data_IF_428614322146
#
_entry.id   IF_428614322146
#
_cell.length_a   1.000
_cell.length_b   1.000
_cell.length_c   1.000
_cell.angle_alpha   90.00
_cell.angle_beta   90.00
_cell.angle_gamma   90.00
#
_symmetry.space_group_name_H-M   'P 1'
#
loop_
_entity.id
_entity.type
_entity.pdbx_description
1 polymer ?
#
# COMPACT_ATOMS: atom_id res chain seq x y z
N UNK A 1 21.99 -10.10 -5.79
CA UNK A 1 22.02 -9.24 -4.18
C UNK A 1 21.41 -10.26 -3.39
N UNK A 2 21.90 -10.61 -2.51
CA UNK A 2 21.45 -11.92 -1.52
C UNK A 2 19.75 -11.84 -0.91
N UNK A 3 19.49 -12.33 0.21
CA UNK A 3 18.23 -12.54 0.42
C UNK A 3 17.88 -10.97 1.92
N UNK A 4 19.58 -10.90 2.44
CA UNK A 4 19.25 -9.36 3.33
C UNK A 4 18.87 -8.31 2.43
N UNK A 5 19.88 -8.04 1.44
CA UNK A 5 19.39 -6.79 0.43
C UNK A 5 17.97 -6.46 0.04
N UNK A 6 17.41 -7.60 -0.20
CA UNK A 6 16.16 -7.55 -0.68
C UNK A 6 15.11 -7.03 0.38
N UNK A 7 15.45 -8.23 1.65
CA UNK A 7 14.59 -7.67 2.99
C UNK A 7 15.11 -6.07 3.39
N UNK A 8 16.16 -5.26 3.16
CA UNK A 8 16.41 -3.97 3.49
C UNK A 8 15.85 -3.45 2.72
N UNK A 9 15.43 -3.86 1.08
CA UNK A 9 15.34 -2.32 0.20
C UNK A 9 13.52 -2.66 0.65
N UNK A 10 13.14 -3.58 0.82
CA UNK A 10 11.72 -4.35 0.77
C UNK A 10 11.38 -3.28 2.21
N UNK A 11 11.98 -3.22 3.78
CA UNK A 11 11.80 -2.51 4.54
C UNK A 11 11.60 -0.55 3.98
N UNK A 12 13.31 -0.35 3.66
CA UNK A 12 13.12 0.86 2.74
C UNK A 12 12.03 1.41 2.11
N UNK A 13 11.38 0.56 0.81
CA UNK A 13 10.46 1.09 0.32
C UNK A 13 9.23 1.12 1.23
N UNK A 14 9.28 0.09 2.67
CA UNK A 14 7.46 0.29 3.34
C UNK A 14 7.92 1.51 3.93
N UNK A 15 8.77 2.03 4.47
CA UNK A 15 8.76 3.23 4.92
C UNK A 15 8.74 4.38 4.37
N UNK A 16 8.95 4.18 3.18
CA UNK A 16 8.52 5.41 2.20
C UNK A 16 7.05 5.64 1.75
N UNK A 17 6.17 4.57 1.59
CA UNK A 17 5.48 4.27 1.25
C UNK A 17 4.41 4.99 2.38
N UNK A 18 5.00 4.77 4.34
CA UNK A 18 4.51 5.04 5.33
C UNK A 18 4.20 6.39 5.22
N UNK A 19 5.53 6.82 4.48
CA UNK A 19 6.17 8.32 5.58
C UNK A 19 5.70 9.14 4.09
N UNK A 20 4.51 9.17 3.27
CA UNK A 20 4.43 10.00 2.39
C UNK A 20 5.24 10.71 1.29
N UNK A 21 6.16 9.92 1.42
CA UNK A 21 7.43 10.25 0.33
C UNK A 21 7.59 9.46 -1.30
N UNK A 22 6.46 8.95 -1.20
CA UNK A 22 6.53 7.95 -2.65
C UNK A 22 5.10 8.87 -3.58
N UNK A 23 5.81 9.63 -4.30
CA UNK A 23 4.52 10.42 -5.37
C UNK A 23 4.97 9.41 -6.35
N UNK A 24 4.63 8.03 -7.16
CA UNK A 24 4.83 7.46 -8.32
C UNK A 24 3.33 7.21 -8.33
N UNK A 25 2.35 7.78 -9.03
CA UNK A 25 0.76 7.49 -9.82
C UNK A 25 1.22 7.63 -11.32
N UNK A 26 0.50 6.13 -11.69
CA UNK A 26 0.69 6.01 -13.39
C UNK A 26 -1.16 6.51 -13.68
N UNK A 27 -2.20 6.62 -12.81
CA UNK A 27 -3.38 7.34 -13.02
C UNK A 27 -3.64 8.56 -12.36
N UNK A 28 -4.30 9.61 -13.37
CA UNK A 28 -4.88 10.95 -12.40
C UNK A 28 -5.81 10.83 -11.20
N UNK A 29 -5.15 11.42 -10.62
CA UNK A 29 -6.71 11.34 -9.33
C UNK A 29 -8.11 11.60 -9.90
N UNK A 30 -8.58 10.79 -9.65
CA UNK A 30 -9.90 10.81 -9.38
C UNK A 30 -10.79 11.75 -9.44
N UNK A 31 -10.53 12.81 -8.42
CA UNK A 31 -11.52 13.91 -7.99
C UNK A 31 -10.59 15.01 -8.58
N UNK A 32 -10.08 15.14 -9.14
CA UNK A 32 -8.90 16.08 -9.95
C UNK A 32 -10.02 17.43 -10.10
N UNK A 33 -10.71 17.15 -10.88
CA UNK A 33 -11.46 18.45 -11.51
C UNK A 33 -12.90 18.73 -10.69
N UNK A 34 -13.19 18.01 -9.71
CA UNK A 34 -14.47 18.48 -8.73
C UNK A 34 -14.16 19.35 -8.23
N UNK A 35 -15.03 19.88 -7.58
CA UNK A 35 -15.10 20.92 -6.84
C UNK A 35 -14.94 20.49 -5.31
N UNK A 36 -13.93 21.22 -4.65
CA UNK A 36 -14.67 20.88 -3.21
C UNK A 36 -15.87 21.28 -2.09
N UNK A 37 -16.14 20.82 -1.43
CA UNK A 37 -17.24 20.70 -0.55
C UNK A 37 -16.98 21.52 0.16
N UNK A 38 -17.68 22.61 0.67
CA UNK A 38 -17.89 23.35 1.99
C UNK A 38 -18.60 22.17 3.19
N UNK A 39 -17.30 21.60 3.93
CA UNK A 39 -17.28 20.79 5.06
C UNK A 39 -16.84 21.60 6.03
N UNK A 40 -17.82 21.26 7.21
CA UNK A 40 -17.37 21.75 8.31
C UNK A 40 -16.83 21.04 9.17
N UNK A 41 -16.33 21.45 10.06
CA UNK A 41 -14.43 20.84 11.27
C UNK A 41 -15.23 19.08 11.43
N UNK A 42 -16.15 19.08 11.79
CA UNK A 42 -16.82 17.51 12.15
C UNK A 42 -17.04 16.89 10.91
N UNK A 43 -17.67 17.25 9.63
CA UNK A 43 -17.37 16.28 8.98
C UNK A 43 -16.57 16.40 7.86
N UNK A 44 -15.14 17.22 7.94
CA UNK A 44 -13.60 17.19 7.80
C UNK A 44 -13.32 16.27 8.76
N UNK A 45 -13.29 16.27 9.83
CA UNK A 45 -12.35 15.58 10.49
C UNK A 45 -12.95 13.50 10.68
N UNK A 46 -14.34 13.77 10.13
CA UNK A 46 -14.86 12.54 9.72
C UNK A 46 -14.58 11.56 8.67
N UNK A 47 -14.47 12.73 7.57
CA UNK A 47 -13.94 12.24 6.36
C UNK A 47 -12.14 11.74 6.44
N UNK A 48 -11.52 12.60 7.24
CA UNK A 48 -10.05 12.17 7.28
C UNK A 48 -10.10 10.90 8.20
N UNK A 49 -10.88 10.77 8.91
CA UNK A 49 -10.82 9.37 9.72
C UNK A 49 -11.30 8.35 8.70
N UNK A 50 -12.20 8.13 7.77
CA UNK A 50 -12.07 7.14 6.99
C UNK A 50 -10.85 7.01 6.10
N UNK A 51 -10.34 8.20 5.51
CA UNK A 51 -9.62 8.41 4.40
C UNK A 51 -7.77 7.78 5.39
N UNK A 52 -8.12 8.07 6.65
CA UNK A 52 -6.67 7.38 7.33
C UNK A 52 -6.50 5.78 7.52
N UNK A 53 -8.22 5.71 7.46
CA UNK A 53 -8.34 3.98 7.64
C UNK A 53 -8.15 3.21 6.02
N UNK A 54 -8.18 3.64 5.24
CA UNK A 54 -8.07 3.84 3.79
C UNK A 54 -6.74 3.75 3.09
N UNK A 55 -5.99 4.67 3.78
CA UNK A 55 -4.61 4.80 3.57
C UNK A 55 -4.02 3.43 4.17
N UNK A 56 -4.43 3.48 5.81
CA UNK A 56 -3.65 2.29 6.16
C UNK A 56 -3.86 0.65 5.73
N UNK A 57 -5.30 0.85 4.67
CA UNK A 57 -5.67 -0.44 4.19
C UNK A 57 -4.43 -0.96 3.08
N UNK A 58 -4.32 0.76 2.23
CA UNK A 58 -3.27 0.70 1.00
C UNK A 58 -2.21 0.33 1.26
N UNK A 59 -1.44 0.81 2.53
CA UNK A 59 -0.26 0.15 3.20
C UNK A 59 -0.11 -1.44 3.30
N UNK A 60 -1.20 -1.76 3.76
CA UNK A 60 -0.85 -3.23 4.31
C UNK A 60 -1.47 -3.87 3.33
N UNK A 61 -2.15 -3.53 2.18
CA UNK A 61 -1.78 -4.13 0.39
C UNK A 61 -0.86 -4.21 -0.36
N UNK A 62 0.10 -2.98 -0.01
CA UNK A 62 1.39 -2.93 -0.32
C UNK A 62 2.21 -3.78 0.37
N UNK A 63 2.18 -4.05 1.47
CA UNK A 63 2.91 -4.90 2.20
C UNK A 63 2.96 -6.67 1.78
N UNK A 64 1.70 -7.09 2.00
CA UNK A 64 1.02 -7.87 1.41
C UNK A 64 1.78 -8.38 0.13
N UNK A 65 1.26 -7.78 -0.78
CA UNK A 65 2.24 -8.04 -2.03
C UNK A 65 3.48 -7.88 -2.25
N UNK A 66 4.04 -7.06 -1.73
CA UNK A 66 5.76 -7.09 -1.60
C UNK A 66 5.90 -8.58 -1.36
N UNK A 67 5.11 -9.00 0.38
CA UNK A 67 5.89 -10.04 0.64
C UNK A 67 5.62 -11.50 0.12
N UNK A 68 4.42 -11.34 -0.56
CA UNK A 68 4.02 -12.49 -1.26
C UNK A 68 5.19 -12.56 -2.87
N UNK A 69 5.56 -11.40 -3.64
CA UNK A 69 6.13 -11.09 -4.29
C UNK A 69 7.73 -12.08 -3.96
N UNK A 70 8.53 -11.59 -3.10
CA UNK A 70 9.53 -11.77 -2.48
C UNK A 70 9.59 -13.68 -2.32
N UNK A 71 8.74 -14.69 -1.73
CA UNK A 71 8.44 -15.50 -1.41
C UNK A 71 7.98 -16.48 -2.74
N UNK A 72 7.46 -16.15 -3.28
CA UNK A 72 6.79 -16.42 -4.68
C UNK A 72 7.89 -17.36 -5.87
N UNK A 73 7.91 -18.63 -5.84
CA UNK A 73 8.56 -19.05 -6.44
C UNK A 73 8.56 -19.12 -8.11
N UNK A 74 6.91 -19.17 -8.61
CA UNK A 74 6.87 -18.95 -9.87
C UNK A 74 6.98 -17.64 -10.45
N UNK A 75 7.70 -17.16 -11.55
CA UNK A 75 7.61 -16.19 -12.03
C UNK A 75 6.37 -15.50 -12.22
N UNK A 76 5.78 -15.81 -13.13
CA UNK A 76 4.75 -15.55 -13.52
C UNK A 76 3.74 -15.05 -12.17
N UNK A 77 3.59 -15.75 -11.34
CA UNK A 77 3.12 -15.15 -9.45
C UNK A 77 3.76 -14.04 -9.63
N UNK A 78 4.89 -13.78 -9.57
CA UNK A 78 6.14 -13.13 -8.44
C UNK A 78 5.31 -11.67 -9.45
N UNK A 79 5.43 -11.83 -11.04
CA UNK A 79 5.29 -10.81 -11.88
C UNK A 79 3.52 -9.95 -11.43
N UNK A 80 2.56 -10.99 -11.42
CA UNK A 80 1.53 -10.97 -10.55
C UNK A 80 1.52 -9.70 -9.47
N UNK A 81 1.84 -10.45 -8.46
CA UNK A 81 2.46 -9.74 -7.02
C UNK A 81 2.47 -7.96 -7.77
N UNK A 82 3.90 -8.22 -8.19
CA UNK A 82 4.16 -6.98 -8.39
C UNK A 82 3.63 -6.09 -9.26
N UNK A 83 2.94 -6.15 -9.89
CA UNK A 83 1.85 -5.34 -10.99
C UNK A 83 0.92 -5.51 -9.48
N UNK A 84 -0.15 -5.93 -8.95
CA UNK A 84 -1.02 -5.59 -8.14
C UNK A 84 -0.17 -4.42 -6.96
N UNK A 85 0.83 -5.01 -6.47
CA UNK A 85 1.56 -3.67 -6.10
C UNK A 85 1.31 -2.49 -6.30
N UNK A 86 2.02 -2.80 -7.97
CA UNK A 86 2.35 -1.16 -8.72
C UNK A 86 0.56 -0.54 -9.17
N UNK A 87 0.34 -1.55 -9.21
CA UNK A 87 -1.71 -0.71 -9.12
C UNK A 87 -1.87 -0.17 -7.65
N UNK A 88 -1.83 -0.48 -6.65
CA UNK A 88 -2.31 0.17 -5.37
C UNK A 88 -1.14 1.15 -5.06
N UNK A 89 -0.37 1.49 -5.39
CA UNK A 89 0.27 3.04 -5.55
C UNK A 89 -0.49 4.06 -6.05
N UNK A 90 -1.28 3.94 -6.99
CA UNK A 90 -2.07 4.95 -7.20
C UNK A 90 -3.26 5.13 -5.95
N UNK A 91 -3.92 4.33 -6.13
CA UNK A 91 -4.62 4.15 -4.29
C UNK A 91 -3.62 4.89 -3.31
N UNK A 92 -2.97 4.54 -2.91
CA UNK A 92 -2.07 5.13 -2.02
C UNK A 92 -1.77 6.86 -2.48
N UNK A 93 -1.46 7.05 -3.24
CA UNK A 93 -1.09 8.27 -3.46
C UNK A 93 -2.26 8.92 -3.66
N UNK A 94 -3.28 8.60 -3.74
CA UNK A 94 -5.16 8.90 -3.70
C UNK A 94 -5.36 9.38 -2.47
N UNK A 95 -5.24 8.89 -1.35
CA UNK A 95 -5.45 8.79 -0.75
C UNK A 95 -4.49 9.93 0.48
N UNK A 96 -3.31 9.33 0.35
CA UNK A 96 -2.62 10.55 0.69
C UNK A 96 -3.16 12.44 0.02
N UNK A 97 -3.00 12.42 -1.40
CA UNK A 97 -3.81 13.43 -2.13
C UNK A 97 -4.91 14.16 -0.88
N UNK A 98 -5.65 13.13 -0.79
CA UNK A 98 -6.87 13.60 -0.29
C UNK A 98 -7.20 13.73 0.93
N UNK A 99 -6.19 13.15 1.86
CA UNK A 99 -5.39 13.41 3.55
C UNK A 99 -4.60 14.99 3.18
N UNK A 100 -3.97 15.57 2.52
CA UNK A 100 -3.67 16.68 2.32
C UNK A 100 -4.42 17.99 2.07
N UNK A 101 -5.54 17.26 1.11
CA UNK A 101 -7.02 18.41 0.92
C UNK A 101 -7.47 18.22 1.72
N UNK A 102 -7.61 17.71 2.83
CA UNK A 102 -8.29 17.84 4.61
C UNK A 102 -7.17 18.59 5.37
N UNK A 103 -6.27 18.98 4.87
CA UNK A 103 -5.81 19.03 6.50
C UNK A 103 -5.04 17.69 7.45
N UNK A 104 -4.88 16.55 6.56
CA UNK A 104 -4.80 15.83 7.69
C UNK A 104 -3.11 14.99 7.43
N UNK A 105 -3.38 13.99 8.39
CA UNK A 105 -1.75 13.02 8.04
C UNK A 105 -2.40 11.23 7.89
N UNK A 106 -1.33 10.80 6.98
CA UNK A 106 -1.72 9.30 7.61
C UNK A 106 -1.82 9.06 8.84
N UNK A 107 -1.83 7.26 9.02
CA UNK A 107 -1.59 6.80 10.50
C UNK A 107 0.25 6.81 11.17
N UNK A 108 0.02 7.17 11.97
CA UNK A 108 1.38 6.82 12.41
C UNK A 108 1.79 4.84 12.93
N UNK A 109 0.92 4.40 12.65
CA UNK A 109 1.04 2.88 12.83
C UNK A 109 1.30 2.47 11.30
N UNK A 110 1.39 3.09 9.96
CA UNK A 110 1.50 2.58 8.91
C UNK A 110 2.84 1.75 8.76
N UNK A 111 3.91 2.26 8.72
CA UNK A 111 4.83 1.41 9.41
C UNK A 111 4.26 -0.47 9.59
N UNK A 112 4.10 0.01 11.01
CA UNK A 112 3.80 -1.42 11.80
C UNK A 112 2.59 -1.94 10.66
N UNK A 113 1.66 -2.25 9.75
CA UNK A 113 0.62 -2.16 8.96
C UNK A 113 1.39 -2.94 7.83
N UNK A 114 2.40 -2.18 7.11
CA UNK A 114 3.33 -2.71 6.15
C UNK A 114 4.27 -4.03 6.87
N UNK A 115 4.73 -3.30 7.71
CA UNK A 115 5.37 -4.85 7.81
C UNK A 115 4.75 -6.54 8.73
N UNK A 116 3.57 -6.15 9.29
CA UNK A 116 2.75 -6.83 9.99
C UNK A 116 1.94 -7.82 8.42
N UNK A 117 2.04 -7.25 7.53
CA UNK A 117 1.04 -7.65 5.95
C UNK A 117 2.14 -8.28 5.37
N UNK A 118 3.29 -7.56 5.23
CA UNK A 118 4.51 -8.15 4.48
C UNK A 118 5.10 -9.67 5.11
N UNK A 119 5.27 -9.70 6.22
CA UNK A 119 5.29 -10.95 6.86
C UNK A 119 4.46 -12.00 6.77
N UNK A 120 3.13 -11.65 6.71
CA UNK A 120 1.80 -12.48 6.49
C UNK A 120 1.92 -12.79 5.13
N UNK A 121 2.34 -12.05 4.19
CA UNK A 121 2.01 -12.05 2.80
C UNK A 121 3.52 -13.58 2.30
N UNK A 122 4.90 -13.03 3.04
CA UNK A 122 5.87 -13.76 3.06
C UNK A 122 6.04 -15.61 3.33
N UNK A 123 4.73 -15.38 4.61
CA UNK A 123 4.50 -16.69 5.44
C UNK A 123 3.49 -17.61 4.09
N UNK A 124 2.71 -16.80 3.87
CA UNK A 124 1.32 -17.63 3.48
C UNK A 124 2.16 -17.90 1.81
N UNK A 125 3.01 -17.60 1.38
CA UNK A 125 3.09 -17.73 0.00
C UNK A 125 4.25 -19.19 0.22
N UNK A 126 5.11 -19.55 1.06
CA UNK A 126 5.65 -20.23 1.50
C UNK A 126 5.10 -21.07 1.91
N UNK A 127 3.90 -21.46 2.58
CA UNK A 127 3.10 -22.52 3.42
C UNK A 127 1.62 -22.30 2.97
N UNK A 128 1.21 -21.64 2.18
CA UNK A 128 0.10 -21.94 1.55
C UNK A 128 -0.37 -22.21 0.03
N UNK A 129 1.03 -22.28 -0.60
CA UNK A 129 0.85 -22.40 -1.78
C UNK A 129 0.34 -23.65 -2.28
N UNK A 130 -0.87 -23.56 -2.77
CA UNK A 130 -1.87 -24.75 -2.56
C UNK A 130 -1.56 -25.10 -4.02
N UNK A 131 -1.91 -26.45 -4.10
CA UNK A 131 -1.61 -27.05 -5.81
C UNK A 131 -2.29 -26.57 -6.66
N UNK A 132 -3.70 -25.29 -6.33
CA UNK A 132 -5.16 -25.25 -7.39
C UNK A 132 -4.43 -23.87 -7.97
N UNK A 133 -2.96 -23.62 -7.56
CA UNK A 133 -2.30 -22.43 -8.82
C UNK A 133 -1.97 -22.90 -9.85
N UNK A 134 -2.14 -24.44 -10.22
CA UNK A 134 -1.25 -24.96 -11.19
C UNK A 134 -2.09 -25.47 -12.71
N UNK A 135 -3.29 -24.94 -12.45
CA UNK A 135 -4.52 -24.85 -13.75
C UNK A 135 -4.24 -23.83 -14.69
#
# INVERSE_FOLDING_TARGET
MNLVDKFICEIDKGLKFSMDNYQKQSRDYPAKDLPEDNLNETERSHSASLMRVNHSGEVAAQGLYRGQALTARLEGTRDKMDRAAQEELDHLSWCNKRLDELNERPSFLSPLWYGLSFGMGAVSYTHLTLPTIAE
#
